data_IF_079059532066
#
_entry.id   IF_079059532066
#
_cell.length_a   1.000
_cell.length_b   1.000
_cell.length_c   1.000
_cell.angle_alpha   90.00
_cell.angle_beta   90.00
_cell.angle_gamma   90.00
#
_symmetry.space_group_name_H-M   'P 1'
#
loop_
_entity.id
_entity.type
_entity.pdbx_description
1 polymer ?
#
# COMPACT_ATOMS: atom_id res chain seq x y z
N UNK A 1 21.80 8.77 1.42
CA UNK A 1 20.92 7.93 2.05
C UNK A 1 19.19 7.96 1.53
N UNK A 2 18.83 6.58 1.75
CA UNK A 2 17.50 5.89 1.28
C UNK A 2 16.87 5.71 2.06
N UNK A 3 15.24 6.63 2.53
CA UNK A 3 14.29 6.06 3.50
C UNK A 3 13.47 5.63 2.99
N UNK A 4 12.78 4.49 3.09
CA UNK A 4 10.95 4.55 3.11
C UNK A 4 10.19 5.09 3.97
N UNK A 5 9.22 5.76 3.52
CA UNK A 5 8.49 6.38 4.82
C UNK A 5 7.49 5.69 4.94
N UNK A 6 8.22 5.52 7.04
CA UNK A 6 7.20 5.01 7.69
C UNK A 6 7.11 5.97 8.93
N UNK A 7 6.46 7.30 8.93
CA UNK A 7 6.83 7.99 9.59
C UNK A 7 5.61 7.47 10.63
N UNK A 8 4.54 6.86 11.11
CA UNK A 8 3.73 6.40 11.80
C UNK A 8 4.36 5.95 13.13
N UNK A 9 5.35 5.29 12.73
CA UNK A 9 6.22 4.82 13.36
C UNK A 9 7.04 5.95 14.36
N UNK A 10 7.07 7.19 14.06
CA UNK A 10 7.93 8.09 14.70
C UNK A 10 6.77 8.77 15.17
N UNK A 11 5.70 8.99 15.13
CA UNK A 11 4.39 9.59 15.98
C UNK A 11 4.66 8.85 17.47
N UNK A 12 4.20 10.20 18.42
CA UNK A 12 4.42 10.15 19.72
C UNK A 12 2.98 9.25 19.64
N UNK A 13 1.98 9.98 19.63
CA UNK A 13 0.44 9.22 20.05
C UNK A 13 0.63 7.30 18.92
N UNK A 14 0.99 7.42 18.30
CA UNK A 14 1.23 5.90 17.55
C UNK A 14 1.75 5.21 18.98
N UNK A 15 2.98 5.37 18.70
CA UNK A 15 3.98 4.88 19.84
C UNK A 15 3.49 4.89 21.16
N UNK A 16 2.62 5.70 21.54
CA UNK A 16 1.97 5.83 23.04
C UNK A 16 1.10 4.41 23.12
N UNK A 17 0.39 4.35 21.83
CA UNK A 17 -1.01 3.22 21.91
C UNK A 17 -0.56 1.76 21.24
N UNK A 18 0.62 1.88 20.57
CA UNK A 18 1.31 0.34 20.83
C UNK A 18 1.66 -0.30 21.96
N UNK A 19 2.76 0.93 22.65
CA UNK A 19 3.17 0.33 24.12
C UNK A 19 2.18 0.04 24.72
N UNK A 20 1.01 0.68 24.78
CA UNK A 20 -0.12 0.66 26.06
C UNK A 20 -0.95 -0.61 25.48
N UNK A 21 -1.20 -1.18 24.04
CA UNK A 21 -1.58 -2.43 23.83
C UNK A 21 -0.71 -3.40 24.33
N UNK A 22 0.75 -3.55 23.85
CA UNK A 22 2.07 -4.61 24.46
C UNK A 22 1.78 -4.57 26.07
N UNK A 23 1.40 -3.86 26.40
CA UNK A 23 1.70 -3.66 28.19
C UNK A 23 0.45 -4.33 28.77
N UNK A 24 -0.95 -4.81 27.60
CA UNK A 24 -2.12 -5.43 28.10
C UNK A 24 -3.13 -4.86 28.24
N UNK A 25 -3.04 -3.23 28.07
CA UNK A 25 -4.36 -1.87 28.52
C UNK A 25 -5.49 -2.50 27.37
N UNK A 26 -5.28 -3.48 26.67
CA UNK A 26 -6.38 -3.93 25.91
C UNK A 26 -6.72 -5.33 25.89
N UNK A 27 -5.88 -6.20 27.02
CA UNK A 27 -5.83 -7.26 27.54
C UNK A 27 -5.25 -8.36 26.22
N UNK A 28 -5.68 -9.55 25.95
CA UNK A 28 -4.81 -10.16 24.63
C UNK A 28 -5.91 -9.85 23.41
N UNK A 29 -5.67 -9.46 22.48
CA UNK A 29 -6.30 -8.87 21.02
C UNK A 29 -6.34 -9.94 20.53
N UNK A 30 -7.94 -10.27 19.80
CA UNK A 30 -8.00 -11.45 19.47
C UNK A 30 -8.42 -11.46 18.07
N UNK A 31 -8.18 -10.05 17.30
CA UNK A 31 -9.07 -9.79 16.31
C UNK A 31 -8.39 -8.15 16.30
N UNK A 32 -7.39 -7.85 14.92
CA UNK A 32 -6.95 -6.26 14.74
C UNK A 32 -7.39 -6.09 13.08
N UNK A 33 -8.33 -5.18 12.87
CA UNK A 33 -8.87 -4.53 11.88
C UNK A 33 -8.37 -3.58 11.48
N UNK A 34 -7.66 -3.47 10.36
CA UNK A 34 -6.80 -2.31 9.56
C UNK A 34 -7.79 -1.93 8.13
N UNK A 35 -8.01 -0.83 7.86
CA UNK A 35 -9.05 -0.15 6.61
C UNK A 35 -8.21 0.55 6.01
N UNK A 36 -8.24 0.37 4.68
CA UNK A 36 -7.33 1.36 3.70
C UNK A 36 -8.71 1.84 2.97
N UNK A 37 -8.45 3.26 3.17
CA UNK A 37 -9.28 4.05 1.98
C UNK A 37 -9.76 3.51 0.55
N UNK A 38 -10.25 3.62 -0.38
CA UNK A 38 -10.37 3.30 -1.60
C UNK A 38 -9.29 4.46 -2.02
N UNK A 39 -8.67 4.05 -3.76
CA UNK A 39 -7.96 4.97 -4.25
C UNK A 39 -9.58 6.26 -4.51
N UNK A 40 -8.33 7.70 -4.48
CA UNK A 40 -9.51 8.80 -4.32
C UNK A 40 -9.16 9.51 -5.84
N UNK A 41 -8.39 8.63 -6.84
CA UNK A 41 -8.05 9.14 -7.82
C UNK A 41 -7.90 7.89 -8.79
N UNK A 42 -8.71 7.97 -10.21
CA UNK A 42 -9.45 7.26 -11.26
C UNK A 42 -7.81 7.65 -12.18
N UNK A 43 -7.21 6.97 -12.81
CA UNK A 43 -6.03 6.53 -13.60
C UNK A 43 -6.19 7.46 -15.40
N UNK A 44 -5.31 7.26 -16.23
CA UNK A 44 -5.98 7.30 -17.27
C UNK A 44 -7.19 6.23 -17.73
N UNK A 45 -8.43 6.69 -18.02
CA UNK A 45 -9.87 5.30 -18.28
C UNK A 45 -9.30 4.81 -19.73
N UNK A 46 -9.97 3.74 -20.15
CA UNK A 46 -9.75 3.03 -21.22
C UNK A 46 -9.75 3.95 -22.12
N UNK A 47 -8.86 3.53 -23.08
CA UNK A 47 -8.58 4.22 -24.95
C UNK A 47 -7.66 5.39 -24.58
N UNK A 48 -7.22 5.65 -23.34
CA UNK A 48 -5.91 6.82 -23.19
C UNK A 48 -5.04 6.73 -24.25
N UNK A 49 -4.37 8.13 -24.80
CA UNK A 49 -3.68 8.42 -25.30
C UNK A 49 -2.26 8.57 -24.94
N UNK A 50 -1.40 8.44 -25.13
CA UNK A 50 0.02 8.93 -24.66
C UNK A 50 0.09 10.84 -25.09
N UNK A 51 0.86 10.90 -23.92
CA UNK A 51 1.02 12.30 -24.27
C UNK A 51 2.69 12.49 -24.61
N UNK A 52 3.10 13.71 -24.61
CA UNK A 52 4.30 14.18 -24.68
C UNK A 52 5.08 13.98 -23.41
N UNK A 53 6.49 13.79 -23.18
CA UNK A 53 7.08 13.66 -22.01
C UNK A 53 7.43 14.73 -21.77
N UNK A 54 7.54 15.46 -20.06
CA UNK A 54 7.64 16.81 -20.05
C UNK A 54 9.59 17.28 -20.08
N UNK A 55 9.68 17.92 -20.51
CA UNK A 55 10.69 18.67 -21.31
C UNK A 55 11.85 18.22 -19.09
N UNK A 56 12.83 18.39 -19.47
CA UNK A 56 13.52 17.59 -18.00
C UNK A 56 13.14 16.12 -17.35
N UNK A 57 12.44 15.72 -18.01
CA UNK A 57 11.75 13.97 -16.85
C UNK A 57 12.89 13.52 -17.96
N UNK A 58 13.28 12.23 -17.69
CA UNK A 58 13.85 10.97 -18.14
C UNK A 58 12.67 10.06 -17.90
N UNK A 59 12.26 9.73 -19.00
CA UNK A 59 10.94 8.74 -18.77
C UNK A 59 11.56 7.54 -18.71
N UNK A 60 12.66 6.83 -19.43
CA UNK A 60 13.48 5.63 -19.41
C UNK A 60 14.08 5.88 -18.37
N UNK A 61 14.79 6.74 -17.12
CA UNK A 61 15.08 6.18 -16.47
C UNK A 61 14.17 6.21 -14.89
N UNK A 62 12.73 6.82 -14.86
CA UNK A 62 11.73 7.21 -14.33
C UNK A 62 11.11 5.45 -14.18
N UNK A 63 11.12 4.56 -15.88
CA UNK A 63 10.04 3.58 -15.57
C UNK A 63 11.19 2.70 -14.89
N UNK A 64 12.49 2.49 -15.17
CA UNK A 64 13.34 1.44 -14.55
C UNK A 64 12.83 -0.04 -15.24
N UNK A 65 12.74 -1.05 -14.57
CA UNK A 65 12.13 -2.63 -14.88
C UNK A 65 11.05 -2.55 -15.29
N UNK A 66 10.13 -1.57 -15.30
CA UNK A 66 8.74 -1.72 -15.49
C UNK A 66 8.67 -1.87 -17.09
N UNK A 67 7.69 -2.29 -17.17
CA UNK A 67 7.05 -2.32 -18.59
C UNK A 67 7.25 -1.42 -19.20
N UNK A 68 7.49 -1.12 -20.44
CA UNK A 68 7.56 0.33 -21.25
C UNK A 68 6.72 0.28 -21.84
N UNK A 69 6.16 1.59 -21.37
CA UNK A 69 4.49 1.73 -22.40
C UNK A 69 4.45 3.35 -22.19
N UNK A 70 3.80 3.91 -23.54
CA UNK A 70 4.09 5.77 -24.07
C UNK A 70 3.63 6.13 -22.26
N UNK A 71 4.62 7.18 -22.34
CA UNK A 71 3.98 8.55 -21.24
C UNK A 71 2.60 8.84 -21.47
N UNK A 72 1.97 9.03 -20.34
CA UNK A 72 1.02 9.51 -19.38
C UNK A 72 1.01 9.74 -18.59
N UNK A 73 1.09 11.78 -18.14
CA UNK A 73 0.99 12.17 -16.92
C UNK A 73 -0.07 11.57 -15.45
N UNK A 74 -1.18 10.65 -15.71
CA UNK A 74 -1.71 10.11 -15.11
C UNK A 74 -1.25 9.00 -14.65
N UNK A 75 -0.16 7.96 -15.40
CA UNK A 75 0.34 7.04 -15.19
C UNK A 75 1.49 7.40 -14.21
N UNK A 76 2.04 8.37 -14.07
CA UNK A 76 3.08 8.97 -13.53
C UNK A 76 3.43 9.22 -11.68
N UNK A 77 4.31 9.86 -11.48
CA UNK A 77 4.20 10.92 -10.37
C UNK A 77 3.23 10.28 -8.86
N UNK A 78 2.31 11.08 -8.08
CA UNK A 78 1.56 10.62 -7.49
C UNK A 78 0.56 9.67 -7.80
N UNK A 79 0.42 9.15 -9.40
CA UNK A 79 -0.52 8.54 -9.61
C UNK A 79 -0.28 7.17 -9.84
N UNK A 80 1.51 6.92 -9.86
CA UNK A 80 2.15 5.75 -10.53
C UNK A 80 1.59 4.61 -9.17
N UNK A 81 1.66 5.08 -7.92
CA UNK A 81 0.90 3.98 -7.23
C UNK A 81 -0.53 3.44 -7.02
N UNK A 82 -0.64 3.70 -8.39
CA UNK A 82 -2.17 3.11 -8.37
C UNK A 82 -2.43 2.37 -9.79
N UNK A 83 -1.07 1.95 -10.76
CA UNK A 83 -1.02 1.51 -11.40
C UNK A 83 -0.66 0.43 -11.15
N UNK A 84 -1.00 -0.71 -11.97
CA UNK A 84 -0.48 -2.39 -11.39
C UNK A 84 1.06 -2.39 -11.86
N UNK A 85 1.56 -2.09 -12.88
CA UNK A 85 2.67 -2.19 -13.28
C UNK A 85 3.68 -1.36 -12.65
N UNK A 86 3.38 -0.75 -11.78
CA UNK A 86 4.50 0.36 -10.81
C UNK A 86 4.53 -0.51 -9.78
N UNK A 87 2.99 -0.68 -8.57
CA UNK A 87 3.04 -0.41 -8.04
C UNK A 87 1.71 -1.54 -7.37
N UNK A 88 1.67 -1.47 -5.86
CA UNK A 88 0.32 -2.46 -5.13
C UNK A 88 -0.87 -1.71 -4.92
N UNK A 89 -0.83 -0.64 -5.63
CA UNK A 89 -2.36 0.34 -4.88
C UNK A 89 -2.11 0.75 -3.25
N UNK A 90 -3.47 1.10 -2.78
CA UNK A 90 -3.66 1.31 -1.77
C UNK A 90 -3.08 0.59 -0.33
N UNK A 91 -2.64 -0.81 -0.78
CA UNK A 91 -2.77 -1.98 -0.19
C UNK A 91 -0.99 -1.60 0.20
N UNK A 92 -0.46 -1.33 -0.55
CA UNK A 92 1.01 -1.19 -1.05
C UNK A 92 1.85 0.66 0.21
N UNK A 93 0.57 1.19 -0.24
CA UNK A 93 0.75 2.67 0.02
C UNK A 93 -0.27 3.12 1.42
N UNK A 94 -0.96 3.03 1.97
CA UNK A 94 -2.14 3.27 2.90
C UNK A 94 -1.15 1.99 3.66
N UNK A 95 -1.81 1.01 3.42
CA UNK A 95 -2.21 -0.47 3.69
C UNK A 95 -0.62 -0.23 4.87
N UNK A 96 0.38 -0.11 4.36
CA UNK A 96 1.33 -0.64 4.68
C UNK A 96 1.74 0.76 6.20
N UNK A 97 1.03 1.67 6.57
CA UNK A 97 1.22 2.29 7.67
C UNK A 97 0.44 1.62 8.52
N UNK A 98 -1.19 1.37 7.88
CA UNK A 98 -1.88 0.70 8.98
C UNK A 98 -1.79 -0.37 9.48
N UNK A 99 -1.24 -1.40 8.93
CA UNK A 99 -0.41 -2.85 9.14
C UNK A 99 0.56 -2.69 9.41
N UNK A 100 1.84 -1.65 9.24
CA UNK A 100 2.63 -1.27 9.97
C UNK A 100 2.38 -1.30 11.47
N UNK A 101 1.03 -0.09 11.82
CA UNK A 101 1.02 -0.12 13.29
C UNK A 101 0.42 -1.46 13.92
N UNK A 102 -0.74 -2.19 13.05
CA UNK A 102 -1.04 -3.42 13.86
C UNK A 102 -0.12 -4.50 14.35
N UNK A 103 1.15 -4.59 13.16
CA UNK A 103 2.36 -5.71 13.86
C UNK A 103 3.24 -5.11 14.46
N UNK A 104 3.14 -3.41 14.63
CA UNK A 104 4.00 -3.36 16.33
C UNK A 104 3.41 -3.08 17.00
N UNK A 105 1.42 -2.82 17.49
CA UNK A 105 1.53 -3.01 18.50
C UNK A 105 1.07 -4.31 19.00
N UNK A 106 0.85 -5.26 18.37
CA UNK A 106 1.23 -7.19 18.67
C UNK A 106 2.32 -7.29 18.46
N UNK A 107 3.58 -6.52 18.67
CA UNK A 107 4.96 -7.04 18.46
C UNK A 107 5.60 -8.77 17.59
N UNK A 108 4.82 -8.13 16.68
CA UNK A 108 5.44 -9.02 15.96
C UNK A 108 5.77 -8.14 13.87
N UNK A 109 6.91 -7.61 14.18
CA UNK A 109 8.07 -6.68 13.62
C UNK A 109 8.90 -7.63 12.86
N UNK A 110 9.70 -8.99 13.58
CA UNK A 110 10.06 -9.62 12.94
C UNK A 110 9.14 -10.93 12.32
N UNK A 111 7.95 -11.18 12.56
CA UNK A 111 7.49 -12.05 11.63
C UNK A 111 6.11 -11.60 10.30
N UNK A 112 5.75 -12.34 9.83
CA UNK A 112 4.93 -12.23 8.77
C UNK A 112 3.62 -12.84 9.07
N UNK A 113 2.13 -12.86 8.41
CA UNK A 113 1.01 -13.50 8.51
C UNK A 113 1.51 -15.10 8.59
N UNK A 114 0.83 -16.01 9.62
CA UNK A 114 0.84 -17.12 8.96
C UNK A 114 0.06 -17.66 7.40
N UNK A 115 -0.91 -17.02 7.34
CA UNK A 115 -2.08 -17.18 6.10
C UNK A 115 -2.33 -15.94 5.90
N UNK A 116 -2.91 -15.49 4.38
CA UNK A 116 -2.96 -14.36 3.57
C UNK A 116 -4.44 -14.69 2.41
N UNK A 117 -5.49 -14.53 2.88
CA UNK A 117 -6.80 -14.46 1.90
C UNK A 117 -7.53 -13.33 1.31
N UNK A 118 -7.71 -13.45 0.59
CA UNK A 118 -8.45 -12.05 -0.42
C UNK A 118 -9.76 -12.73 -0.25
N UNK A 119 -10.72 -11.74 -0.12
CA UNK A 119 -12.58 -11.80 -0.03
C UNK A 119 -12.92 -11.09 -1.07
N UNK A 120 -12.75 -11.67 -2.38
CA UNK A 120 -13.84 -10.92 -3.57
C UNK A 120 -13.17 -9.92 -4.52
N UNK A 121 -12.02 -9.69 -3.78
CA UNK A 121 -11.02 -8.94 -5.10
C UNK A 121 -10.46 -9.65 -6.05
N UNK A 122 -10.66 -9.10 -7.44
CA UNK A 122 -10.22 -9.20 -9.02
C UNK A 122 -8.98 -9.06 -8.67
N UNK A 123 -8.28 -9.47 -9.28
CA UNK A 123 -6.28 -9.25 -9.31
C UNK A 123 -6.75 -8.21 -10.72
N UNK A 124 -5.98 -7.27 -10.49
CA UNK A 124 -6.28 -6.25 -12.21
C UNK A 124 -5.21 -6.61 -13.15
N UNK A 125 -5.68 -6.74 -14.38
CA UNK A 125 -5.13 -7.32 -15.37
C UNK A 125 -3.35 -5.98 -15.48
N UNK A 126 -2.73 -6.42 -16.08
CA UNK A 126 -1.39 -5.37 -16.67
C UNK A 126 -1.85 -4.44 -17.06
N UNK A 127 -1.82 -3.39 -16.66
CA UNK A 127 -2.32 -2.06 -17.62
C UNK A 127 -2.82 -1.58 -16.69
N UNK A 128 -4.16 -2.24 -15.79
CA UNK A 128 -5.15 -1.85 -15.07
C UNK A 128 -5.07 -1.28 -13.74
N UNK A 129 -5.51 -0.04 -13.89
CA UNK A 129 -5.54 0.52 -12.31
C UNK A 129 -6.13 -0.12 -11.66
N UNK A 130 -5.54 -0.18 -10.05
CA UNK A 130 -5.84 -1.24 -8.95
C UNK A 130 -7.33 -0.68 -8.45
N UNK A 131 -8.57 -1.33 -8.46
CA UNK A 131 -9.63 -0.75 -7.63
C UNK A 131 -9.09 -1.35 -6.58
N UNK A 132 -9.39 -0.61 -5.23
CA UNK A 132 -8.94 -0.59 -3.92
C UNK A 132 -9.75 -1.08 -3.02
N UNK A 133 -10.73 -1.81 -4.05
CA UNK A 133 -12.12 -2.42 -3.11
C UNK A 133 -11.56 -3.84 -2.42
N UNK A 134 -10.13 -3.76 -1.93
CA UNK A 134 -9.20 -5.34 -1.18
C UNK A 134 -9.50 -4.86 -0.14
N UNK A 135 -10.18 -5.39 0.43
CA UNK A 135 -10.19 -5.83 2.09
C UNK A 135 -9.23 -6.91 2.16
N UNK A 136 -7.91 -6.83 2.54
CA UNK A 136 -7.11 -8.26 2.74
C UNK A 136 -7.29 -8.68 4.62
N UNK A 137 -8.06 -9.51 4.32
CA UNK A 137 -7.98 -10.37 5.18
C UNK A 137 -6.79 -11.14 6.33
N UNK A 138 -6.01 -10.46 6.94
CA UNK A 138 -4.77 -11.35 7.30
C UNK A 138 -5.05 -11.66 8.97
N UNK A 139 -5.41 -13.29 8.71
CA UNK A 139 -5.61 -14.01 10.13
C UNK A 139 -4.17 -14.44 10.71
N UNK A 140 -3.59 -14.24 11.76
CA UNK A 140 -2.65 -15.23 12.41
C UNK A 140 -3.68 -15.35 14.22
N UNK A 141 -3.27 -17.03 13.72
CA UNK A 141 -3.85 -17.19 15.17
C UNK A 141 -3.29 -17.37 16.19
N UNK A 142 -3.23 -15.98 17.04
CA UNK A 142 -2.86 -15.99 18.15
C UNK A 142 -2.70 -16.88 19.13
N UNK A 143 -2.06 -18.19 19.14
CA UNK A 143 -1.99 -19.52 20.60
C UNK A 143 -1.33 -18.63 21.60
#
# INVERSE_FOLDING_TARGET
>A
VLQTGSQWRSAEAVRNFCEAVRNGAVGKPGRVVTYVAKNNFEGPGPGWQPTPVPEGFDYDLWLGPAPKVPYHKDRCFYRFRFVSDYSGGQTTNFGHHAIGVAMWALGLDGVGPEEVWNKGAEWPRPGDLFDPGLALDAHRRIR
#
